data_IF_214922812087
#
_entry.id   IF_214922812087
#
_cell.length_a   1.000
_cell.length_b   1.000
_cell.length_c   1.000
_cell.angle_alpha   90.00
_cell.angle_beta   90.00
_cell.angle_gamma   90.00
#
_symmetry.space_group_name_H-M   'P 1'
#
loop_
_entity.id
_entity.type
_entity.pdbx_description
1 polymer ?
#
# COMPACT_ATOMS: atom_id res chain seq x y z
N UNK A 1 18.84 62.05 -3.90
CA UNK A 1 18.12 61.76 -2.46
C UNK A 1 17.60 60.41 -3.55
N UNK A 2 18.31 59.77 -4.53
CA UNK A 2 17.61 58.60 -4.88
C UNK A 2 18.99 57.77 -5.50
N UNK A 3 20.10 57.53 -4.78
CA UNK A 3 21.13 57.14 -4.71
C UNK A 3 21.11 55.96 -3.31
N UNK A 4 20.19 56.28 -2.08
CA UNK A 4 20.43 55.18 -0.91
C UNK A 4 19.50 53.98 -0.74
N UNK A 5 18.72 53.61 -1.73
CA UNK A 5 17.71 52.40 -1.60
C UNK A 5 17.59 51.28 -2.52
N UNK A 6 19.07 51.22 -2.92
CA UNK A 6 20.06 50.16 -3.78
C UNK A 6 20.87 48.93 -3.14
N UNK A 7 20.98 49.18 -2.04
CA UNK A 7 22.03 48.37 -1.23
C UNK A 7 21.24 47.79 0.07
N UNK A 8 20.33 46.57 0.33
CA UNK A 8 20.03 46.02 1.16
C UNK A 8 18.99 44.52 0.43
N UNK A 9 19.61 44.18 -1.25
CA UNK A 9 19.35 42.57 -1.22
C UNK A 9 20.69 41.84 -0.84
N UNK A 10 20.87 41.70 0.20
CA UNK A 10 21.84 40.63 0.66
C UNK A 10 21.17 39.46 0.14
N UNK A 11 22.36 38.86 -0.79
CA UNK A 11 22.19 37.58 -1.62
C UNK A 11 21.76 36.81 -0.32
N UNK A 12 20.50 36.46 -0.22
CA UNK A 12 20.38 34.90 0.28
C UNK A 12 20.89 33.56 -0.14
N UNK A 13 22.33 33.11 0.47
CA UNK A 13 22.67 32.29 -0.56
C UNK A 13 21.86 31.15 0.27
N UNK A 14 21.38 30.45 -0.65
CA UNK A 14 20.39 29.10 -0.46
C UNK A 14 21.62 28.15 0.21
N UNK A 15 21.76 27.66 1.30
CA UNK A 15 21.93 26.85 2.31
C UNK A 15 21.26 25.84 1.79
N UNK A 16 21.57 24.59 1.12
CA UNK A 16 20.58 23.31 0.79
C UNK A 16 20.49 22.57 2.13
N UNK A 17 19.20 22.31 2.44
CA UNK A 17 19.15 21.62 3.51
C UNK A 17 19.89 20.41 4.00
N UNK A 18 20.54 20.32 3.59
CA UNK A 18 21.75 18.63 3.52
C UNK A 18 23.25 19.88 4.33
N UNK A 19 23.18 20.91 4.22
CA UNK A 19 24.18 21.77 4.29
C UNK A 19 24.14 21.68 6.14
N UNK A 20 22.90 21.77 6.73
CA UNK A 20 22.86 21.77 8.00
C UNK A 20 23.02 20.72 8.67
N UNK A 21 22.82 19.42 8.31
CA UNK A 21 23.19 17.95 8.83
C UNK A 21 24.40 17.66 8.65
N UNK A 22 25.21 18.24 7.93
CA UNK A 22 26.64 17.40 7.55
C UNK A 22 27.34 17.49 9.00
N UNK A 23 27.76 16.41 9.02
CA UNK A 23 28.51 15.68 10.73
C UNK A 23 30.06 16.20 9.72
N UNK A 24 30.89 16.47 11.06
CA UNK A 24 32.46 16.93 10.70
C UNK A 24 33.64 15.38 10.45
N UNK A 25 32.84 14.43 10.87
CA UNK A 25 33.87 13.36 10.59
C UNK A 25 33.29 12.08 10.06
N UNK A 26 33.83 11.43 9.68
CA UNK A 26 32.84 9.94 8.95
C UNK A 26 31.99 9.48 10.22
N UNK A 27 33.37 8.87 10.98
CA UNK A 27 32.74 8.28 11.98
C UNK A 27 31.71 8.75 12.89
N UNK A 28 31.16 10.50 13.16
CA UNK A 28 30.07 10.62 13.80
C UNK A 28 29.26 11.00 12.59
N UNK A 29 28.98 10.76 11.17
CA UNK A 29 28.41 10.51 10.37
C UNK A 29 28.12 9.21 9.66
N UNK A 30 28.70 7.89 10.25
CA UNK A 30 27.47 6.72 10.74
C UNK A 30 27.19 6.64 12.06
N UNK A 31 27.57 6.88 12.99
CA UNK A 31 26.80 7.16 14.15
C UNK A 31 25.30 7.98 14.35
N UNK A 32 25.29 9.23 13.48
CA UNK A 32 24.32 10.10 13.23
C UNK A 32 23.36 9.11 12.73
N UNK A 33 23.82 8.61 11.21
CA UNK A 33 22.82 7.83 10.50
C UNK A 33 22.42 6.20 11.20
N UNK A 34 23.29 5.72 11.81
CA UNK A 34 23.13 4.63 12.19
C UNK A 34 21.84 4.94 13.64
N UNK A 35 22.18 6.01 14.31
CA UNK A 35 21.28 6.58 15.24
C UNK A 35 20.20 6.61 14.73
N UNK A 36 19.61 7.34 14.00
CA UNK A 36 18.43 7.53 13.05
C UNK A 36 18.00 6.33 12.49
N UNK A 37 18.35 5.99 12.01
CA UNK A 37 18.05 4.37 11.61
C UNK A 37 17.26 3.68 12.48
N UNK A 38 18.33 3.33 13.57
CA UNK A 38 17.46 2.58 15.23
C UNK A 38 16.22 3.30 15.69
N UNK A 39 16.08 4.73 15.32
CA UNK A 39 14.59 5.42 15.92
C UNK A 39 13.56 5.03 14.95
N UNK A 40 14.33 5.05 13.61
CA UNK A 40 13.03 4.53 12.82
C UNK A 40 12.97 3.00 12.80
N UNK A 41 13.83 2.19 12.44
CA UNK A 41 12.93 0.84 13.00
C UNK A 41 12.61 0.35 14.21
N UNK A 42 13.12 0.79 15.47
CA UNK A 42 12.85 0.53 16.45
C UNK A 42 11.06 0.74 16.74
N UNK A 43 10.78 2.08 16.37
CA UNK A 43 9.31 2.62 16.04
C UNK A 43 8.44 1.88 15.32
N UNK A 44 9.08 1.09 14.04
CA UNK A 44 8.57 0.12 12.61
C UNK A 44 8.34 -1.10 13.90
N UNK A 45 9.42 -1.86 14.58
CA UNK A 45 9.21 -3.01 15.30
C UNK A 45 8.20 -2.70 16.23
N UNK A 46 7.90 -1.78 17.18
CA UNK A 46 7.01 -1.42 18.15
C UNK A 46 5.39 -1.41 17.38
N UNK A 47 5.36 -1.05 16.06
CA UNK A 47 3.63 -1.29 15.61
C UNK A 47 3.63 -2.16 14.78
N UNK A 48 5.02 -3.09 14.69
CA UNK A 48 4.38 -4.58 14.08
C UNK A 48 4.19 -5.43 15.21
N UNK A 49 5.09 -5.44 16.57
CA UNK A 49 4.72 -6.12 17.33
C UNK A 49 2.86 -5.79 18.15
N UNK A 50 2.71 -4.80 18.02
CA UNK A 50 1.33 -4.09 17.98
C UNK A 50 0.10 -4.83 17.21
N UNK A 51 0.63 -4.85 15.86
CA UNK A 51 -0.54 -5.51 14.69
C UNK A 51 -0.07 -6.41 14.69
N UNK A 52 0.78 -7.90 15.22
CA UNK A 52 0.68 -8.97 15.26
C UNK A 52 -0.20 -9.52 16.60
N UNK A 53 -0.02 -8.47 17.73
CA UNK A 53 -0.94 -9.32 18.64
C UNK A 53 -2.49 -9.15 18.47
N UNK A 54 -2.49 -8.01 17.52
CA UNK A 54 -4.44 -7.66 17.30
C UNK A 54 -4.65 -8.95 16.07
N UNK A 55 -3.56 -9.54 15.02
CA UNK A 55 -3.69 -10.57 14.46
C UNK A 55 -4.12 -11.74 15.27
N UNK A 56 -3.20 -12.16 16.22
CA UNK A 56 -3.27 -13.10 17.06
C UNK A 56 -4.60 -13.61 17.72
N UNK A 57 -5.10 -12.04 18.34
CA UNK A 57 -6.60 -12.21 18.88
C UNK A 57 -7.46 -12.51 17.39
N UNK A 58 -7.64 -12.11 16.72
CA UNK A 58 -8.64 -12.00 15.68
C UNK A 58 -8.43 -13.42 15.02
N UNK A 59 -7.31 -14.38 15.14
CA UNK A 59 -7.01 -16.19 14.28
C UNK A 59 -7.47 -16.30 15.75
N UNK A 60 -7.63 -16.24 16.77
CA UNK A 60 -8.41 -17.02 17.69
C UNK A 60 -9.36 -16.89 18.55
N UNK A 61 -9.93 -15.74 17.51
CA UNK A 61 -12.01 -15.01 18.30
C UNK A 61 -12.69 -15.90 17.66
N UNK A 62 -12.36 -17.18 16.93
CA UNK A 62 -13.42 -17.68 15.73
C UNK A 62 -13.61 -16.93 14.92
N UNK A 63 -13.59 -15.81 14.61
CA UNK A 63 -13.82 -14.94 13.84
C UNK A 63 -14.21 -15.46 11.90
N UNK A 64 -12.87 -16.21 12.02
CA UNK A 64 -12.25 -16.89 10.72
C UNK A 64 -13.18 -18.11 10.94
N UNK A 65 -14.19 -18.99 11.63
CA UNK A 65 -14.48 -20.14 11.76
C UNK A 65 -16.03 -19.73 11.28
N UNK A 66 -16.39 -18.44 11.59
CA UNK A 66 -17.50 -17.60 10.87
C UNK A 66 -17.32 -17.90 9.62
N UNK A 67 -16.45 -17.65 8.73
CA UNK A 67 -16.38 -17.38 7.46
C UNK A 67 -16.66 -18.86 6.70
N UNK A 68 -17.10 -18.94 5.28
CA UNK A 68 -17.41 -20.35 5.03
C UNK A 68 -15.85 -20.93 4.57
N UNK A 69 -15.72 -22.44 5.39
CA UNK A 69 -14.13 -22.91 4.66
C UNK A 69 -14.24 -23.15 3.24
N UNK A 70 -15.50 -23.94 3.02
CA UNK A 70 -15.46 -24.50 1.78
C UNK A 70 -16.41 -23.69 1.05
N UNK A 71 -16.54 -23.56 -0.46
CA UNK A 71 -17.39 -22.84 -1.47
C UNK A 71 -17.64 -23.72 -2.11
N UNK A 72 -18.96 -23.76 -2.37
CA UNK A 72 -19.50 -24.16 -4.29
C UNK A 72 -19.11 -23.85 -4.82
N UNK A 73 -18.33 -22.92 -5.19
CA UNK A 73 -17.05 -22.84 -6.77
C UNK A 73 -16.56 -22.05 -6.50
N UNK A 74 -15.59 -22.18 -6.87
CA UNK A 74 -13.71 -21.45 -7.10
C UNK A 74 -14.12 -20.08 -7.20
N UNK A 75 -15.01 -19.41 -7.94
CA UNK A 75 -15.50 -18.49 -8.41
C UNK A 75 -15.79 -17.60 -7.55
N UNK A 76 -16.30 -18.13 -6.35
CA UNK A 76 -17.01 -17.46 -5.67
C UNK A 76 -16.34 -17.20 -4.24
N UNK A 77 -15.10 -18.49 -4.07
CA UNK A 77 -14.22 -18.34 -3.18
C UNK A 77 -13.21 -17.64 -3.32
N UNK A 78 -12.85 -17.23 -4.45
CA UNK A 78 -11.60 -16.12 -5.26
C UNK A 78 -12.33 -14.53 -4.96
N UNK A 79 -13.64 -14.39 -4.97
CA UNK A 79 -14.29 -12.90 -4.92
C UNK A 79 -14.22 -12.76 -3.64
N UNK A 80 -14.66 -13.90 -2.44
CA UNK A 80 -14.80 -13.36 -1.21
C UNK A 80 -12.94 -13.29 -0.66
N UNK A 81 -12.36 -14.07 -1.04
CA UNK A 81 -10.22 -13.58 -0.78
C UNK A 81 -10.17 -12.90 -1.46
N UNK A 82 -10.66 -11.76 -2.47
CA UNK A 82 -10.29 -10.93 -2.91
C UNK A 82 -10.49 -9.65 -2.00
N UNK A 83 -11.94 -9.81 -1.67
CA UNK A 83 -13.07 -8.87 -0.56
C UNK A 83 -12.56 -8.50 0.44
N UNK A 84 -12.17 -9.77 0.91
CA UNK A 84 -11.15 -10.14 2.70
C UNK A 84 -9.67 -9.60 2.68
N UNK A 85 -9.07 -9.95 1.26
CA UNK A 85 -7.52 -9.11 1.49
C UNK A 85 -7.64 -7.63 1.24
N UNK A 86 -8.33 -6.93 0.61
CA UNK A 86 -8.99 -5.82 0.20
C UNK A 86 -8.56 -4.92 1.72
N UNK A 87 -10.22 -5.38 2.52
CA UNK A 87 -10.33 -5.10 3.55
C UNK A 87 -9.28 -5.35 4.58
N UNK A 88 -8.48 -6.14 4.75
CA UNK A 88 -7.21 -6.38 5.35
C UNK A 88 -6.09 -5.34 5.20
N UNK A 89 -5.89 -5.28 3.40
CA UNK A 89 -4.98 -4.04 3.44
C UNK A 89 -5.33 -2.99 3.62
N UNK A 90 -6.34 -2.63 3.61
CA UNK A 90 -7.49 -1.52 4.16
C UNK A 90 -6.58 -0.85 5.62
N UNK A 91 -6.05 -1.77 6.68
CA UNK A 91 -6.33 -1.71 8.12
C UNK A 91 -4.77 -1.72 8.76
N UNK A 92 -4.45 -2.78 7.93
CA UNK A 92 -3.42 -3.62 8.48
C UNK A 92 -2.36 -3.48 7.86
N UNK A 93 -0.95 -3.11 8.51
CA UNK A 93 0.39 -2.81 7.66
C UNK A 93 0.70 -4.14 7.08
N UNK A 94 1.47 -4.44 5.86
CA UNK A 94 2.03 -5.54 5.50
C UNK A 94 2.74 -6.83 6.02
N UNK A 95 3.72 -6.52 6.84
CA UNK A 95 4.79 -7.38 8.12
C UNK A 95 3.61 -8.06 8.95
N UNK A 96 2.43 -7.33 9.49
CA UNK A 96 1.31 -8.59 10.35
C UNK A 96 0.55 -8.86 9.58
N UNK A 97 0.51 -8.19 7.95
CA UNK A 97 -0.62 -9.08 7.09
C UNK A 97 -0.26 -10.24 6.96
N UNK A 98 0.62 -10.51 6.40
CA UNK A 98 1.55 -11.71 5.78
C UNK A 98 1.45 -12.47 6.94
N UNK A 99 1.23 -12.83 7.92
CA UNK A 99 1.01 -13.48 8.95
C UNK A 99 0.00 -14.13 9.21
N UNK A 100 -1.22 -13.66 9.28
CA UNK A 100 -2.40 -13.50 9.06
C UNK A 100 -3.37 -14.27 7.98
N UNK A 101 -2.53 -13.66 6.55
CA UNK A 101 -2.70 -14.60 5.40
C UNK A 101 -2.18 -15.78 5.43
N UNK A 102 -0.82 -15.99 6.23
CA UNK A 102 -0.11 -17.75 6.13
C UNK A 102 -1.15 -18.56 6.73
N UNK A 103 -1.69 -17.92 7.91
CA UNK A 103 -2.48 -18.98 8.73
C UNK A 103 -3.34 -18.97 8.81
N UNK A 104 -4.77 -18.18 8.11
CA UNK A 104 -5.43 -18.32 7.95
C UNK A 104 -6.02 -18.26 6.37
N UNK A 105 -5.97 -17.16 5.63
CA UNK A 105 -6.42 -17.43 4.03
C UNK A 105 -5.92 -18.02 3.72
N UNK A 106 -4.76 -18.37 3.40
CA UNK A 106 -3.74 -19.39 2.45
C UNK A 106 -4.12 -21.08 2.78
N UNK A 107 -4.41 -21.36 3.89
CA UNK A 107 -4.83 -22.87 3.68
C UNK A 107 -6.43 -22.53 3.36
N UNK A 108 -7.16 -21.95 3.85
CA UNK A 108 -8.51 -21.49 3.14
C UNK A 108 -8.36 -21.40 1.10
N UNK A 109 -7.52 -20.87 1.02
CA UNK A 109 -7.47 -20.99 -0.53
C UNK A 109 -7.05 -21.85 -1.07
N UNK A 110 -6.37 -22.60 -0.89
CA UNK A 110 -5.53 -24.05 -1.16
C UNK A 110 -6.73 -25.20 -0.80
N UNK A 111 -7.75 -25.11 0.04
CA UNK A 111 -8.64 -25.92 0.35
C UNK A 111 -9.68 -26.17 -0.60
N UNK A 112 -9.87 -24.78 -1.13
CA UNK A 112 -10.74 -24.38 -2.39
C UNK A 112 -9.77 -24.56 -3.92
N UNK A 113 -9.19 -25.14 -3.84
CA UNK A 113 -8.02 -25.26 -5.29
C UNK A 113 -7.98 -24.39 -5.90
N UNK A 114 -6.99 -23.11 -5.18
CA UNK A 114 -6.76 -21.96 -5.48
C UNK A 114 -5.03 -22.23 -5.45
N UNK A 115 -3.74 -22.46 -6.43
CA UNK A 115 -2.56 -22.34 -6.53
C UNK A 115 -1.99 -21.75 -5.74
N UNK A 116 -0.83 -21.24 -4.99
CA UNK A 116 0.27 -20.91 -4.48
C UNK A 116 0.51 -19.45 -4.77
N UNK A 117 0.69 -19.36 -6.07
CA UNK A 117 1.52 -18.61 -6.75
C UNK A 117 0.36 -17.57 -7.07
N UNK A 118 -0.78 -18.37 -7.64
CA UNK A 118 -2.13 -17.26 -7.95
C UNK A 118 -2.13 -16.76 -6.67
N UNK A 119 -2.67 -17.79 -5.44
CA UNK A 119 -2.92 -17.05 -4.43
C UNK A 119 -2.02 -15.43 -3.82
N UNK A 120 -1.10 -15.76 -3.92
CA UNK A 120 -0.11 -14.93 -3.42
C UNK A 120 0.11 -13.60 -4.15
N UNK A 121 0.44 -13.67 -5.35
CA UNK A 121 0.73 -12.37 -6.38
C UNK A 121 -1.10 -11.99 -6.38
N UNK A 122 -2.06 -12.16 -6.46
CA UNK A 122 -3.61 -11.46 -5.77
C UNK A 122 -3.80 -11.03 -4.18
N UNK A 123 -2.90 -11.71 -3.09
CA UNK A 123 -2.24 -11.10 -2.12
C UNK A 123 -1.73 -10.08 -2.53
N UNK A 124 -0.34 -9.91 -3.44
CA UNK A 124 0.46 -8.97 -3.48
C UNK A 124 -0.74 -7.39 -4.30
N UNK A 125 -0.98 -7.65 -5.14
CA UNK A 125 -1.87 -6.87 -5.66
C UNK A 125 -3.79 -6.36 -4.88
N UNK A 126 -3.88 -6.88 -4.12
CA UNK A 126 -5.09 -6.61 -2.98
C UNK A 126 -4.76 -5.64 -2.30
N UNK A 127 -3.10 -6.00 -1.59
CA UNK A 127 -2.73 -5.02 -0.48
C UNK A 127 -2.68 -4.33 -1.02
N UNK A 128 -1.59 -3.90 -2.16
CA UNK A 128 -1.69 -2.28 -2.81
C UNK A 128 -2.95 -1.79 -2.99
N UNK A 129 -3.60 -1.88 -3.48
CA UNK A 129 -5.04 -1.43 -3.87
C UNK A 129 -5.64 -1.21 -2.36
N UNK A 130 -5.80 -2.03 -1.34
CA UNK A 130 -5.87 -1.96 0.66
C UNK A 130 -5.02 -0.67 1.06
N UNK A 131 -3.87 0.00 0.36
CA UNK A 131 -2.92 0.90 0.99
C UNK A 131 -3.68 2.16 0.38
N UNK A 132 -4.34 2.11 -0.70
CA UNK A 132 -4.94 3.43 -1.68
C UNK A 132 -6.03 3.59 -1.01
N UNK A 133 -6.82 2.95 -0.49
CA UNK A 133 -8.40 2.79 -0.01
C UNK A 133 -8.18 3.59 1.20
N UNK A 134 -9.56 4.29 1.60
CA UNK A 134 -9.97 4.53 2.87
C UNK A 134 -10.28 3.26 3.84
N UNK A 135 -9.86 3.24 5.19
CA UNK A 135 -9.87 4.08 6.21
C UNK A 135 -8.52 4.48 6.66
N UNK A 136 -7.08 4.16 6.75
CA UNK A 136 -6.04 4.06 6.85
C UNK A 136 -5.36 5.10 5.02
N UNK A 137 -5.24 4.59 4.41
CA UNK A 137 -4.93 4.97 3.04
C UNK A 137 -3.71 5.44 2.76
N UNK A 138 -2.39 4.77 3.63
CA UNK A 138 -1.24 4.87 3.76
C UNK A 138 -0.54 5.67 2.86
N UNK A 139 -0.69 5.10 1.17
CA UNK A 139 -0.07 5.94 0.59
C UNK A 139 -0.34 7.13 0.17
N UNK A 140 -1.72 7.52 -0.07
CA UNK A 140 -2.14 8.51 -0.22
C UNK A 140 -1.64 9.85 1.30
N UNK A 141 -1.14 9.24 2.52
CA UNK A 141 -0.98 9.94 3.77
C UNK A 141 0.39 9.91 3.51
N UNK A 142 1.36 9.41 3.33
CA UNK A 142 2.53 9.59 2.63
C UNK A 142 2.92 10.39 1.46
N UNK A 143 2.11 10.37 0.35
CA UNK A 143 2.38 11.08 -0.69
C UNK A 143 2.04 12.42 -0.36
N UNK A 144 1.03 12.48 0.84
CA UNK A 144 0.97 13.94 1.45
C UNK A 144 1.95 14.91 1.78
N UNK A 145 2.42 14.07 3.03
CA UNK A 145 3.78 14.14 3.89
C UNK A 145 4.95 15.15 2.29
N UNK A 146 5.21 13.57 1.57
CA UNK A 146 5.87 14.12 0.85
C UNK A 146 5.74 15.07 -0.03
N UNK A 147 5.36 15.55 -0.58
CA UNK A 147 4.85 16.46 -1.38
C UNK A 147 4.33 18.04 -0.45
N UNK A 148 3.76 18.38 0.50
CA UNK A 148 3.59 19.03 1.33
C UNK A 148 2.38 20.09 1.38
N UNK A 149 2.14 19.65 2.10
CA UNK A 149 0.64 20.83 2.47
C UNK A 149 0.34 22.12 1.60
N UNK A 150 1.45 23.52 1.39
CA UNK A 150 1.64 24.09 0.59
C UNK A 150 1.17 24.33 -0.83
N UNK A 151 1.78 23.07 -1.60
CA UNK A 151 1.99 22.49 -2.88
C UNK A 151 0.48 22.18 -3.17
N UNK A 152 0.17 20.99 -2.39
CA UNK A 152 -1.19 20.52 -2.10
C UNK A 152 -2.13 21.36 -2.10
N UNK A 153 -2.44 22.37 -1.43
CA UNK A 153 -3.45 23.33 -1.22
C UNK A 153 -3.15 24.28 -2.97
N UNK A 154 -2.27 24.89 -3.65
CA UNK A 154 -2.17 24.93 -5.13
C UNK A 154 -2.72 24.80 -5.72
N UNK A 155 -2.74 23.02 -5.48
CA UNK A 155 -3.03 22.22 -7.11
C UNK A 155 -4.21 22.24 -6.14
N UNK A 156 -5.20 22.35 -5.19
CA UNK A 156 -6.59 21.96 -5.04
C UNK A 156 -7.45 22.78 -5.74
N UNK A 157 -6.22 24.51 -5.25
CA UNK A 157 -6.87 25.89 -6.17
C UNK A 157 -7.14 25.52 -7.70
N UNK A 158 -6.36 25.36 -8.53
CA UNK A 158 -6.28 25.13 -9.77
C UNK A 158 -7.03 23.97 -10.55
N UNK A 159 -7.60 23.19 -10.13
CA UNK A 159 -8.31 22.21 -10.51
C UNK A 159 -10.04 23.06 -9.64
N UNK A 160 -10.29 23.39 -8.42
CA UNK A 160 -11.07 23.86 -8.27
C UNK A 160 -12.42 24.00 -9.01
N UNK A 161 -12.39 24.82 -10.15
CA UNK A 161 -13.82 24.78 -11.29
C UNK A 161 -13.42 23.59 -12.27
N UNK A 162 -13.21 22.70 -12.24
CA UNK A 162 -13.02 21.47 -13.66
C UNK A 162 -14.08 20.60 -13.03
N UNK A 163 -13.74 19.65 -13.44
CA UNK A 163 -15.29 18.60 -13.69
C UNK A 163 -14.80 17.64 -12.46
N UNK A 164 -15.55 16.99 -11.72
CA UNK A 164 -15.27 16.09 -10.44
C UNK A 164 -14.48 14.89 -10.86
N UNK A 165 -14.21 14.33 -12.41
CA UNK A 165 -12.88 13.12 -12.32
C UNK A 165 -11.66 14.09 -12.09
N UNK A 166 -11.39 15.34 -12.86
CA UNK A 166 -10.40 16.25 -12.87
C UNK A 166 -9.75 16.54 -11.36
N UNK A 167 -10.78 16.98 -10.73
CA UNK A 167 -11.06 17.28 -9.52
C UNK A 167 -10.44 16.16 -8.51
N UNK A 168 -10.65 14.99 -8.63
CA UNK A 168 -10.31 14.00 -7.69
C UNK A 168 -9.38 13.38 -8.67
N UNK A 169 -8.64 13.16 -9.68
CA UNK A 169 -8.29 12.34 -10.34
C UNK A 169 -6.62 11.88 -9.74
N UNK A 170 -6.20 12.38 -9.01
CA UNK A 170 -5.25 12.00 -7.60
C UNK A 170 -5.47 11.12 -7.15
N UNK A 171 -6.55 10.79 -7.07
CA UNK A 171 -7.08 9.70 -5.69
C UNK A 171 -7.82 8.72 -6.86
N UNK A 172 -9.00 9.06 -7.88
CA UNK A 172 -9.67 7.98 -8.35
C UNK A 172 -8.52 7.18 -9.42
N UNK A 173 -7.62 7.85 -10.21
CA UNK A 173 -6.92 7.14 -11.04
C UNK A 173 -5.95 6.17 -10.48
N UNK A 174 -5.15 5.89 -9.24
CA UNK A 174 -4.57 5.00 -8.96
C UNK A 174 -5.25 4.03 -8.33
N UNK A 175 -6.74 4.49 -7.62
CA UNK A 175 -7.37 3.19 -7.25
C UNK A 175 -8.27 2.29 -8.81
N UNK A 176 -8.54 3.59 -9.62
CA UNK A 176 -8.88 2.20 -10.81
C UNK A 176 -7.99 1.71 -11.44
N UNK A 177 -6.96 2.09 -11.62
CA UNK A 177 -5.65 1.30 -12.07
C UNK A 177 -5.74 0.29 -11.42
N UNK A 178 -5.40 0.37 -10.08
CA UNK A 178 -5.20 -0.95 -8.98
C UNK A 178 -6.76 -1.93 -8.84
N UNK A 179 -7.54 -1.27 -8.93
CA UNK A 179 -9.25 -2.15 -9.14
C UNK A 179 -8.63 -3.18 -10.79
N UNK A 180 -8.45 -2.44 -11.69
CA UNK A 180 -8.35 -3.10 -12.96
C UNK A 180 -7.57 -4.50 -13.05
N UNK A 181 -6.07 -3.70 -12.07
CA UNK A 181 -5.40 -5.11 -12.17
C UNK A 181 -5.97 -5.95 -11.24
N UNK A 182 -6.57 -6.07 -10.02
CA UNK A 182 -6.53 -6.94 -9.25
C UNK A 182 -7.82 -7.55 -9.68
N UNK A 183 -8.53 -6.88 -10.55
CA UNK A 183 -9.64 -8.22 -11.69
C UNK A 183 -9.10 -8.99 -12.61
N UNK A 184 -7.83 -8.61 -13.27
CA UNK A 184 -7.17 -9.25 -14.26
C UNK A 184 -6.62 -10.34 -13.40
N UNK A 185 -5.53 -9.94 -12.20
CA UNK A 185 -4.50 -10.94 -11.40
C UNK A 185 -5.68 -11.77 -10.66
N UNK A 186 -6.64 -11.65 -10.33
CA UNK A 186 -7.71 -12.83 -9.05
C UNK A 186 -8.44 -13.81 -10.41
N UNK A 187 -9.57 -12.84 -11.35
CA UNK A 187 -9.87 -13.77 -12.41
C UNK A 187 -9.43 -14.08 -13.52
N UNK A 188 -8.33 -13.72 -14.33
CA UNK A 188 -7.89 -13.90 -15.21
C UNK A 188 -7.30 -15.61 -15.59
N UNK A 189 -6.48 -15.99 -14.25
CA UNK A 189 -5.84 -17.23 -14.53
C UNK A 189 -7.39 -18.40 -14.52
N UNK A 190 -7.41 -17.98 -13.19
CA UNK A 190 -9.33 -18.44 -13.26
C UNK A 190 -10.24 -18.56 -14.54
N UNK A 191 -9.98 -17.56 -15.47
CA UNK A 191 -10.89 -17.89 -16.90
C UNK A 191 -10.36 -18.57 -17.40
N UNK A 192 -9.03 -18.63 -17.60
CA UNK A 192 -7.91 -19.73 -18.61
C UNK A 192 -8.10 -20.95 -18.50
N UNK A 193 -8.09 -20.76 -16.77
CA UNK A 193 -8.12 -22.24 -16.38
C UNK A 193 -9.44 -23.44 -16.70
N UNK A 194 -10.61 -22.48 -16.44
CA UNK A 194 -11.90 -23.13 -16.20
C UNK A 194 -12.53 -22.68 -17.79
N UNK A 195 -12.29 -22.13 -18.37
CA UNK A 195 -12.99 -21.69 -19.87
C UNK A 195 -12.39 -22.67 -20.96
N UNK A 196 -13.17 -22.99 -21.38
CA UNK A 196 -12.76 -24.06 -22.66
C UNK A 196 -12.29 -23.48 -23.28
N UNK A 197 -12.37 -22.50 -23.97
CA UNK A 197 -11.95 -21.62 -25.29
C UNK A 197 -10.35 -21.24 -25.01
N UNK A 198 -9.85 -21.61 -23.70
CA UNK A 198 -8.51 -21.00 -23.47
C UNK A 198 -7.45 -21.92 -23.04
N UNK A 199 -7.98 -23.49 -22.85
CA UNK A 199 -7.43 -24.59 -23.11
C UNK A 199 -5.68 -24.79 -23.70
N UNK A 200 -5.66 -23.76 -24.64
CA UNK A 200 -4.62 -24.21 -25.14
C UNK A 200 -3.35 -23.05 -24.67
N UNK A 201 -3.68 -21.80 -23.80
CA UNK A 201 -2.86 -21.58 -23.34
C UNK A 201 -3.13 -21.60 -21.85
N UNK A 202 -3.60 -22.50 -20.96
CA UNK A 202 -3.79 -23.17 -19.35
C UNK A 202 -2.31 -23.46 -18.99
N UNK A 203 -1.66 -24.30 -20.25
CA UNK A 203 0.10 -24.82 -19.56
C UNK A 203 0.87 -24.21 -19.10
N UNK A 204 0.58 -22.68 -20.06
CA UNK A 204 1.73 -21.40 -19.68
C UNK A 204 1.27 -21.00 -18.02
N UNK A 205 0.69 -20.83 -17.69
CA UNK A 205 -0.08 -20.46 -15.95
C UNK A 205 -0.02 -21.53 -15.16
N UNK A 206 1.05 -22.46 -15.50
CA UNK A 206 1.02 -24.15 -14.68
C UNK A 206 2.80 -24.05 -14.25
#
# INVERSE_FOLDING_TARGET
MASQALAAEGEEVYQPAYAAQRQKTAIKAIDAATTETIEHVGSYISLMLFTQLIGGVVERSEVMTLAPQVFPNVWMAMGFLVVAKVILGMVMEPMGAILLVSSTLAPMAYANGIEPVHFWMMVLVAFELGYLLPPVAINQLLTRQVVGEAEIDKSDAEVAGQTFYRRYERWILPCIVMSISLGIVAFGPLLVQRVAFFHPIAKLFI
#
